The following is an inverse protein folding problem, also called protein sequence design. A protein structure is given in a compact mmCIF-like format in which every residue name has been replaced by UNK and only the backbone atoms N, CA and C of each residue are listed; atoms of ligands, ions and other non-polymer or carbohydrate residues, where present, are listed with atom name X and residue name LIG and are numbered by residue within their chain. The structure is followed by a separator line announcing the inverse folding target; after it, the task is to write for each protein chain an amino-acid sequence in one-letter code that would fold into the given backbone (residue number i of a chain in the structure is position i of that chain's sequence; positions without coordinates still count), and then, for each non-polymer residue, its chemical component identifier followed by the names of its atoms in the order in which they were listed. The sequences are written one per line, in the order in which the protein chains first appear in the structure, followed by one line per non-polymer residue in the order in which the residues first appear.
data_IF_191613826543
#
_entry.id   IF_191613826543
#
_cell.length_a   1.000
_cell.length_b   1.000
_cell.length_c   1.000
_cell.angle_alpha   90.00
_cell.angle_beta   90.00
_cell.angle_gamma   90.00
#
_symmetry.space_group_name_H-M   'P 1'
#
loop_
_entity.id
_entity.type
_entity.pdbx_description
1 polymer ?
#
# COMPACT_ATOMS: atom_id res chain seq x y z
N UNK A 1 31.32 -3.80 -11.96
CA UNK A 1 30.23 -4.85 -11.32
C UNK A 1 29.13 -4.26 -10.62
N UNK A 2 29.47 -3.16 -10.29
CA UNK A 2 27.78 -2.61 -9.48
C UNK A 2 26.98 -2.22 -10.51
N UNK A 3 27.57 -1.60 -11.18
CA UNK A 3 26.29 -1.15 -12.54
C UNK A 3 25.65 -2.10 -13.40
N UNK A 4 26.42 -3.26 -13.76
CA UNK A 4 25.74 -4.57 -14.74
C UNK A 4 25.04 -5.00 -13.53
N UNK A 5 25.17 -5.25 -12.01
CA UNK A 5 23.96 -5.79 -11.18
C UNK A 5 23.00 -4.90 -11.15
N UNK A 6 23.05 -3.41 -11.05
CA UNK A 6 21.87 -2.34 -10.98
C UNK A 6 21.26 -2.77 -12.24
N UNK A 7 21.44 -2.77 -13.22
CA UNK A 7 20.83 -3.08 -14.99
C UNK A 7 20.51 -3.88 -14.42
N UNK A 8 20.78 -5.32 -14.45
CA UNK A 8 20.59 -6.86 -14.91
C UNK A 8 19.23 -6.66 -13.72
N UNK A 9 19.18 -6.20 -12.67
CA UNK A 9 18.30 -5.90 -11.41
C UNK A 9 17.08 -5.35 -11.89
N UNK A 10 17.31 -3.87 -12.87
CA UNK A 10 16.35 -2.96 -12.80
C UNK A 10 15.29 -3.74 -13.76
N UNK A 11 16.18 -4.55 -15.00
CA UNK A 11 15.62 -5.20 -16.06
C UNK A 11 14.26 -5.90 -15.61
N UNK A 12 15.22 -7.13 -14.45
CA UNK A 12 14.19 -8.12 -13.89
C UNK A 12 13.14 -7.50 -13.27
N UNK A 13 13.28 -6.28 -12.40
CA UNK A 13 12.23 -5.69 -11.97
C UNK A 13 11.30 -5.17 -12.53
N UNK A 14 11.35 -4.43 -13.87
CA UNK A 14 10.86 -3.82 -14.55
C UNK A 14 9.64 -4.97 -15.83
N UNK A 15 10.55 -6.21 -16.10
CA UNK A 15 10.08 -7.33 -16.43
C UNK A 15 8.74 -7.93 -15.52
N UNK A 16 9.11 -7.89 -14.45
CA UNK A 16 7.93 -8.28 -13.39
C UNK A 16 6.57 -7.02 -12.75
N UNK A 17 7.10 -6.05 -12.77
CA UNK A 17 6.61 -5.12 -12.74
C UNK A 17 6.00 -4.89 -14.06
N UNK A 18 4.62 -5.57 -13.78
CA UNK A 18 3.10 -5.23 -15.21
C UNK A 18 2.87 -3.82 -14.60
N UNK A 19 3.00 -2.98 -15.81
CA UNK A 19 2.37 -1.53 -15.71
C UNK A 19 1.38 -1.49 -14.60
N UNK A 20 1.68 -1.30 -13.70
CA UNK A 20 0.49 -1.36 -12.50
C UNK A 20 -0.96 -0.49 -12.87
N UNK A 21 -1.68 -0.83 -13.59
CA UNK A 21 -2.81 -0.08 -13.62
C UNK A 21 -2.91 1.30 -13.28
N UNK A 22 -3.78 2.23 -13.45
CA UNK A 22 -3.48 3.41 -12.16
C UNK A 22 -4.48 3.29 -11.54
N UNK A 23 -5.82 2.44 -11.76
CA UNK A 23 -6.92 2.12 -10.14
C UNK A 23 -6.13 1.13 -9.31
N UNK A 24 -5.20 0.42 -10.21
CA UNK A 24 -4.67 -0.48 -8.91
C UNK A 24 -3.68 0.07 -7.94
N UNK A 25 -3.00 1.42 -9.04
CA UNK A 25 -2.16 2.24 -7.90
C UNK A 25 -2.79 2.47 -6.77
N UNK A 26 -3.90 2.96 -7.43
CA UNK A 26 -4.67 4.19 -6.66
C UNK A 26 -5.96 3.69 -5.47
N UNK A 27 -5.74 2.43 -5.71
CA UNK A 27 -6.46 1.54 -4.59
C UNK A 27 -5.44 0.76 -3.74
N UNK A 28 -4.10 0.28 -4.29
CA UNK A 28 -3.51 -0.42 -3.53
C UNK A 28 -2.23 -0.06 -2.83
N UNK A 29 -1.78 1.76 -3.36
CA UNK A 29 -1.10 2.41 -2.73
C UNK A 29 -1.46 3.66 -2.45
N UNK A 30 -2.22 3.93 -2.93
CA UNK A 30 -3.27 5.76 -2.59
C UNK A 30 -3.82 5.77 -1.79
N UNK A 31 -4.59 4.83 -1.60
CA UNK A 31 -5.69 4.60 -0.64
C UNK A 31 -5.10 4.79 0.67
N UNK A 32 -4.79 3.49 1.25
CA UNK A 32 -3.93 3.00 2.35
C UNK A 32 -2.71 3.98 2.41
N UNK A 33 -2.28 4.51 2.05
CA UNK A 33 -0.78 5.89 2.21
C UNK A 33 -1.88 7.15 2.81
N UNK A 34 -2.96 7.20 1.91
CA UNK A 34 -4.21 8.08 2.42
C UNK A 34 -4.77 7.73 3.96
N UNK A 35 -5.39 6.54 3.85
CA UNK A 35 -5.70 6.43 5.57
C UNK A 35 -4.83 5.99 6.88
N UNK A 36 -3.90 5.87 6.51
CA UNK A 36 -3.04 5.38 7.06
C UNK A 36 -2.37 7.08 8.13
N UNK A 37 -2.70 7.85 7.13
CA UNK A 37 -2.19 9.42 7.53
C UNK A 37 -3.54 9.60 8.30
N UNK A 38 -5.07 9.90 7.59
CA UNK A 38 -5.73 10.70 8.63
C UNK A 38 -6.19 9.31 9.73
N UNK A 39 -6.04 8.35 10.11
CA UNK A 39 -5.56 7.65 11.37
C UNK A 39 -4.91 7.90 12.09
N UNK A 40 -3.75 8.27 11.91
CA UNK A 40 -2.63 8.74 12.83
C UNK A 40 -3.17 10.30 12.90
N UNK A 41 -3.56 11.10 12.33
CA UNK A 41 -3.94 12.56 12.38
C UNK A 41 -5.19 12.18 13.92
N UNK A 42 -6.43 11.51 13.50
CA UNK A 42 -7.49 11.35 14.72
C UNK A 42 -6.63 11.00 15.68
N UNK A 43 -6.26 9.70 15.80
CA UNK A 43 -5.52 9.02 16.82
C UNK A 43 -4.42 9.93 18.12
N UNK A 44 -3.94 11.05 17.06
CA UNK A 44 -2.68 12.03 17.83
C UNK A 44 -1.60 11.30 17.86
N UNK A 45 -1.33 10.37 17.00
CA UNK A 45 -0.25 9.29 16.88
C UNK A 45 0.76 9.34 15.37
N UNK A 46 1.98 9.19 15.33
CA UNK A 46 2.75 8.91 13.91
C UNK A 46 1.95 8.07 13.29
N UNK A 47 2.04 8.12 11.97
CA UNK A 47 1.80 7.13 10.99
C UNK A 47 2.47 5.87 11.13
N UNK A 48 3.55 5.44 11.63
CA UNK A 48 4.30 4.59 11.56
C UNK A 48 4.05 3.74 13.23
N UNK A 49 3.22 4.55 13.96
CA UNK A 49 3.09 3.91 14.82
C UNK A 49 2.08 2.46 14.84
N UNK A 50 2.37 1.19 15.51
CA UNK A 50 1.58 0.18 15.22
C UNK A 50 0.12 -0.20 15.35
N UNK A 51 -0.80 1.17 16.27
CA UNK A 51 -1.78 1.22 16.11
C UNK A 51 -2.71 1.50 14.91
N UNK A 52 -1.58 2.12 14.36
CA UNK A 52 -2.48 3.05 13.35
C UNK A 52 -2.63 2.24 11.91
N UNK A 53 -1.71 1.05 11.74
CA UNK A 53 -2.00 0.30 10.96
C UNK A 53 -2.74 -0.95 11.26
N UNK A 54 -2.86 -1.26 12.41
CA UNK A 54 -3.83 -2.34 12.84
C UNK A 54 -5.33 -2.08 13.04
N UNK A 55 -5.43 -0.53 13.17
CA UNK A 55 -7.23 0.13 13.10
C UNK A 55 -7.01 0.27 11.22
N UNK A 56 -6.38 0.72 10.42
CA UNK A 56 -6.55 0.21 8.55
C UNK A 56 -6.95 -1.50 8.46
N UNK A 57 -6.04 -2.51 9.14
CA UNK A 57 -6.58 -3.46 8.71
C UNK A 57 -7.97 -3.77 9.45
N UNK A 58 -8.40 -3.39 10.67
CA UNK A 58 -9.57 -3.78 10.94
C UNK A 58 -10.60 -3.33 10.33
N UNK A 59 -10.30 -1.71 9.90
CA UNK A 59 -11.37 -1.24 9.30
C UNK A 59 -11.81 -2.24 7.34
N UNK A 60 -10.45 -2.68 6.97
CA UNK A 60 -10.77 -3.29 5.62
C UNK A 60 -11.28 -4.46 6.29
N UNK A 61 -10.78 -5.17 7.09
CA UNK A 61 -11.62 -6.47 7.79
C UNK A 61 -13.16 -6.39 7.69
N UNK A 62 -13.55 -5.05 8.59
CA UNK A 62 -14.73 -4.88 8.63
C UNK A 62 -15.69 -4.32 7.32
N UNK A 63 -14.73 -3.39 6.41
CA UNK A 63 -15.17 -3.10 5.13
C UNK A 63 -15.39 -4.46 3.80
N UNK A 64 -14.41 -5.18 4.01
CA UNK A 64 -14.66 -6.60 3.30
C UNK A 64 -15.83 -8.01 4.12
N UNK A 65 -16.24 -7.43 5.10
CA UNK A 65 -16.80 -8.50 5.61
C UNK A 65 -18.36 -7.26 5.48
N UNK A 66 -19.03 -6.29 5.14
CA UNK A 66 -20.02 -5.94 5.31
C UNK A 66 -19.76 -5.28 3.52
N UNK A 67 -19.42 -5.25 2.98
CA UNK A 67 -19.46 -4.93 1.40
C UNK A 67 -18.27 -6.16 0.59
N UNK A 68 -18.80 -7.83 0.19
CA UNK A 68 -18.09 -8.51 -0.09
C UNK A 68 -18.45 -8.27 -1.47
N UNK A 69 -17.04 -8.69 -2.31
CA UNK A 69 -16.67 -8.20 -3.55
C UNK A 69 -18.29 -9.87 -3.76
N UNK A 70 -19.27 -9.42 -4.73
CA UNK A 70 -19.98 -10.11 -5.52
C UNK A 70 -19.30 -11.18 -6.55
#
# INVERSE_FOLDING_TARGET
LVYMFLKSTLETVTRLAHPLDPEYLLRKGLMPEAALCLIGLDMSLPMSHPKVRATLEQSREFGNAMYPDE
#
